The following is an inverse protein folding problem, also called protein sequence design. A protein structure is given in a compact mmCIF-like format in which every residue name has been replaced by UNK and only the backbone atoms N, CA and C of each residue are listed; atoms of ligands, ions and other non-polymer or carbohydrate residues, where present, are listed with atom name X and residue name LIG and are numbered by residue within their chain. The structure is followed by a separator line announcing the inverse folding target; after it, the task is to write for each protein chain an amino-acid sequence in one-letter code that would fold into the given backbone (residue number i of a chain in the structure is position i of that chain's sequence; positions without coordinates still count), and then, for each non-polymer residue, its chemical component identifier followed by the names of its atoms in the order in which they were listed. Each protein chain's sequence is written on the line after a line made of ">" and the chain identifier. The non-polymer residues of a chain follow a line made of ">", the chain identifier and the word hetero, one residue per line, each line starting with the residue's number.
data_IF_018740590846
#
_entry.id   IF_018740590846
#
_cell.length_a   1.000
_cell.length_b   1.000
_cell.length_c   1.000
_cell.angle_alpha   90.00
_cell.angle_beta   90.00
_cell.angle_gamma   90.00
#
_symmetry.space_group_name_H-M   'P 1'
#
loop_
_entity.id
_entity.type
_entity.pdbx_description
1 polymer ?
#
# COMPACT_ATOMS: atom_id res chain seq x y z
N UNK A 1 30.30 -16.57 22.56
CA UNK A 1 29.73 -16.55 21.39
C UNK A 1 28.36 -16.13 21.21
N UNK A 2 27.61 -15.47 21.95
CA UNK A 2 26.07 -15.04 21.91
C UNK A 2 25.87 -14.34 20.50
N UNK A 3 25.07 -15.77 19.67
CA UNK A 3 24.70 -15.71 18.16
C UNK A 3 23.07 -14.10 18.61
N UNK A 4 23.77 -13.25 17.75
CA UNK A 4 22.40 -12.18 17.73
C UNK A 4 21.10 -12.65 17.27
N UNK A 5 20.14 -12.28 17.84
CA UNK A 5 18.85 -13.23 17.43
C UNK A 5 18.11 -13.04 15.98
N UNK A 6 18.96 -11.02 15.26
CA UNK A 6 18.05 -10.70 14.38
C UNK A 6 19.03 -11.53 12.98
N UNK A 7 17.98 -11.97 12.29
CA UNK A 7 18.17 -12.26 10.67
C UNK A 7 18.69 -11.86 9.79
N UNK A 8 18.92 -11.94 8.87
CA UNK A 8 18.74 -10.89 7.56
C UNK A 8 17.68 -9.85 7.88
N UNK A 9 17.98 -8.46 7.75
CA UNK A 9 16.71 -7.56 7.44
C UNK A 9 16.86 -7.81 6.32
N UNK A 10 15.02 -8.10 5.92
CA UNK A 10 14.36 -8.04 4.58
C UNK A 10 15.20 -6.99 3.77
N UNK A 11 15.70 -7.24 2.86
CA UNK A 11 16.05 -6.30 1.46
C UNK A 11 14.61 -6.21 0.92
N UNK A 12 13.35 -4.94 1.16
CA UNK A 12 12.17 -4.55 0.62
C UNK A 12 13.04 -3.50 -0.41
N UNK A 13 13.29 -4.08 -1.41
CA UNK A 13 13.51 -3.06 -2.61
C UNK A 13 12.75 -2.30 -3.11
N UNK A 14 12.31 -1.22 -3.29
CA UNK A 14 11.02 -0.79 -3.67
C UNK A 14 11.21 -0.33 -5.06
N UNK A 15 10.58 -1.54 -5.65
CA UNK A 15 9.92 -1.02 -7.67
C UNK A 15 9.04 0.08 -7.61
N UNK A 16 9.88 0.76 -8.48
CA UNK A 16 9.02 2.22 -9.21
C UNK A 16 8.77 1.43 -10.47
N UNK A 17 7.02 1.85 -10.17
CA UNK A 17 6.09 1.70 -11.38
C UNK A 17 5.96 3.02 -11.85
N UNK A 18 5.36 2.95 -13.27
CA UNK A 18 4.78 4.07 -13.93
C UNK A 18 3.86 4.02 -14.04
N UNK A 19 2.67 4.87 -13.35
CA UNK A 19 1.08 4.33 -13.90
C UNK A 19 0.23 5.95 -14.44
N UNK A 20 -0.29 5.38 -15.33
CA UNK A 20 -1.19 6.25 -16.07
C UNK A 20 -2.67 6.29 -15.56
N UNK A 21 -3.10 7.28 -15.24
CA UNK A 21 -4.90 7.87 -13.80
C UNK A 21 -5.51 8.11 -15.08
N UNK A 22 -6.64 8.23 -15.37
CA UNK A 22 -8.37 9.06 -16.02
C UNK A 22 -7.67 10.40 -15.18
N UNK A 23 -8.08 11.64 -15.80
CA UNK A 23 -7.86 12.65 -15.27
C UNK A 23 -8.74 13.11 -14.04
N UNK A 24 -10.31 12.61 -14.15
CA UNK A 24 -11.22 12.53 -13.56
C UNK A 24 -10.28 11.64 -11.76
N UNK A 25 -10.00 11.10 -11.91
CA UNK A 25 -9.12 10.23 -10.95
C UNK A 25 -8.22 10.90 -10.36
N UNK A 26 -7.25 11.47 -10.76
CA UNK A 26 -6.64 12.36 -10.44
C UNK A 26 -7.14 13.92 -9.74
N UNK A 27 -7.97 14.77 -10.26
CA UNK A 27 -8.84 15.19 -9.75
C UNK A 27 -9.70 14.79 -8.32
N UNK A 28 -9.96 13.69 -8.35
CA UNK A 28 -10.41 12.92 -7.06
C UNK A 28 -9.55 12.41 -5.71
N UNK A 29 -8.09 12.39 -6.11
CA UNK A 29 -7.22 11.91 -5.14
C UNK A 29 -6.53 13.03 -4.92
N UNK A 30 -6.65 14.72 -5.60
CA UNK A 30 -6.14 15.98 -5.44
C UNK A 30 -7.50 16.11 -4.15
N UNK A 31 -8.60 15.89 -4.13
CA UNK A 31 -9.21 16.57 -3.58
C UNK A 31 -9.63 15.41 -1.80
N UNK A 32 -9.49 14.79 -1.97
CA UNK A 32 -8.88 13.65 -1.27
C UNK A 32 -7.33 14.12 -0.02
N UNK A 33 -6.64 14.47 -0.95
CA UNK A 33 -5.45 14.66 0.01
C UNK A 33 -5.84 16.20 0.06
N UNK A 34 -6.58 16.98 0.09
CA UNK A 34 -7.14 18.39 0.68
C UNK A 34 -7.88 18.16 1.30
N UNK A 35 -9.11 17.48 1.95
CA UNK A 35 -9.74 16.44 3.10
C UNK A 35 -8.65 16.26 4.12
N UNK A 36 -8.22 15.50 3.13
CA UNK A 36 -7.00 14.47 4.80
C UNK A 36 -6.38 15.75 5.34
N UNK A 37 -5.77 16.11 4.61
CA UNK A 37 -4.81 17.47 5.70
C UNK A 37 -5.38 18.57 6.31
N UNK A 38 -6.60 18.58 5.81
CA UNK A 38 -8.14 19.64 6.88
C UNK A 38 -7.83 18.78 7.91
N UNK A 39 -7.82 17.73 7.69
CA UNK A 39 -8.92 16.38 8.96
C UNK A 39 -7.64 17.28 9.92
N UNK A 40 -6.34 16.83 9.77
CA UNK A 40 -5.03 16.39 10.32
C UNK A 40 -4.42 17.93 11.31
N UNK A 41 -5.17 18.66 10.80
CA UNK A 41 -4.54 20.35 10.78
C UNK A 41 -3.05 20.86 9.65
N UNK A 42 -2.98 20.20 8.84
CA UNK A 42 -1.72 20.00 7.83
C UNK A 42 -2.28 20.19 6.66
N UNK A 43 -0.84 20.81 6.03
CA UNK A 43 -1.25 21.12 4.79
C UNK A 43 -1.70 19.62 3.82
N UNK A 44 -2.25 20.06 2.51
CA UNK A 44 -2.22 19.10 1.77
C UNK A 44 -1.51 17.80 1.18
N UNK A 45 -2.04 16.53 1.80
CA UNK A 45 -0.35 16.00 1.03
C UNK A 45 -0.39 15.68 -0.77
N UNK A 46 0.78 15.34 -1.17
CA UNK A 46 0.54 15.02 -2.23
C UNK A 46 0.00 13.73 -2.89
N UNK A 47 -0.80 14.06 -3.56
CA UNK A 47 -2.07 12.66 -4.42
C UNK A 47 -1.25 11.16 -4.77
N UNK A 48 -0.27 11.56 -5.19
CA UNK A 48 0.32 10.38 -5.61
C UNK A 48 1.26 9.39 -4.17
N UNK A 49 0.99 10.34 -3.36
CA UNK A 49 1.83 9.34 -1.91
C UNK A 49 0.35 8.88 -1.23
N UNK A 50 -0.69 9.11 -1.73
CA UNK A 50 -2.26 8.38 -1.24
C UNK A 50 -2.51 6.88 -2.18
N UNK A 51 -1.83 6.85 -3.35
CA UNK A 51 -1.46 5.47 -4.05
C UNK A 51 -1.30 4.41 -3.43
N UNK A 52 0.00 4.44 -2.95
CA UNK A 52 0.26 3.14 -2.12
C UNK A 52 -0.37 2.68 -0.81
N UNK A 53 -0.56 3.59 0.23
CA UNK A 53 -1.58 3.05 1.51
C UNK A 53 -2.72 2.76 0.86
N UNK A 54 -3.41 3.52 0.07
CA UNK A 54 -4.80 3.23 -0.53
C UNK A 54 -4.52 1.41 -0.96
N UNK A 55 -3.82 1.23 -1.70
CA UNK A 55 -3.74 -0.37 -2.04
C UNK A 55 -3.50 -1.38 -1.27
N UNK A 56 -2.38 -0.56 -0.23
CA UNK A 56 -2.20 -1.52 0.73
C UNK A 56 -3.19 -2.10 1.06
N UNK A 57 -4.45 -0.81 1.99
CA UNK A 57 -5.44 -1.44 2.28
C UNK A 57 -6.59 -2.11 1.72
N UNK A 58 -6.76 -1.91 0.09
CA UNK A 58 -7.36 -2.64 -0.59
C UNK A 58 -7.11 -3.90 -0.21
N UNK A 59 -5.84 -4.47 -0.90
CA UNK A 59 -5.39 -5.55 -1.25
C UNK A 59 -5.54 -6.49 0.40
N UNK A 60 -5.34 -5.91 1.58
CA UNK A 60 -5.37 -6.37 2.79
C UNK A 60 -6.63 -6.54 3.73
N UNK A 61 -7.78 -5.34 3.19
CA UNK A 61 -9.31 -5.74 3.25
C UNK A 61 -10.03 -6.68 2.46
N UNK A 62 -9.85 -6.66 1.32
CA UNK A 62 -10.45 -7.44 0.17
C UNK A 62 -10.51 -8.95 0.51
N UNK A 63 -11.38 -9.87 1.22
CA UNK A 63 -11.34 -11.20 1.69
C UNK A 63 -11.66 -12.16 0.24
N UNK A 64 -12.25 -12.07 -0.60
CA UNK A 64 -12.24 -12.40 -2.45
C UNK A 64 -11.09 -12.71 -2.91
N UNK A 65 -10.14 -11.69 -2.53
CA UNK A 65 -8.73 -11.80 -3.02
C UNK A 65 -7.81 -12.77 -1.89
N UNK A 66 -8.37 -12.52 -0.87
CA UNK A 66 -7.63 -13.35 -0.07
C UNK A 66 -7.93 -15.00 0.21
N UNK A 67 -9.24 -15.35 0.15
CA UNK A 67 -9.21 -16.51 -0.54
C UNK A 67 -8.83 -17.07 -1.60
N UNK A 68 -8.86 -16.35 -3.01
CA UNK A 68 -8.54 -16.63 -3.91
C UNK A 68 -6.74 -17.57 -3.83
N UNK A 69 -6.00 -16.03 -3.11
CA UNK A 69 -4.65 -16.69 -2.72
C UNK A 69 -4.28 -17.62 -2.45
N UNK A 70 -5.21 -18.12 -1.07
CA UNK A 70 -4.73 -19.62 -0.37
C UNK A 70 -5.35 -20.43 -1.53
N UNK A 71 -5.99 -20.68 -2.44
CA UNK A 71 -6.20 -21.86 -3.29
C UNK A 71 -4.86 -21.46 -4.64
N UNK A 72 -4.34 -20.59 -4.85
CA UNK A 72 -3.27 -20.38 -5.61
C UNK A 72 -2.15 -20.58 -4.92
N UNK A 73 -1.88 -20.91 -3.85
CA UNK A 73 -0.41 -20.93 -3.11
C UNK A 73 -0.71 -22.22 -2.00
N UNK A 74 -0.86 -23.62 -2.57
CA UNK A 74 -1.31 -25.04 -1.95
C UNK A 74 -0.08 -24.65 -1.43
N UNK A 75 0.23 -24.64 -0.06
CA UNK A 75 1.38 -25.25 1.16
C UNK A 75 2.59 -23.97 1.42
N UNK A 76 1.73 -23.41 2.78
CA UNK A 76 2.72 -22.67 3.52
C UNK A 76 1.70 -23.10 5.14
N UNK A 77 1.63 -24.24 5.19
CA UNK A 77 1.27 -25.12 6.64
C UNK A 77 2.59 -25.47 6.80
N UNK A 78 3.31 -25.14 7.63
CA UNK A 78 4.01 -25.48 8.55
C UNK A 78 3.73 -25.32 9.89
#
# INVERSE_FOLDING_TARGET
>A
MSKLKLGPIADDKPLKVQVELPAALHQDLVDYAHLLGREQGQSAVDPARLIVPMLQRFIATDRGFAKARRTLTPGSAD
#
